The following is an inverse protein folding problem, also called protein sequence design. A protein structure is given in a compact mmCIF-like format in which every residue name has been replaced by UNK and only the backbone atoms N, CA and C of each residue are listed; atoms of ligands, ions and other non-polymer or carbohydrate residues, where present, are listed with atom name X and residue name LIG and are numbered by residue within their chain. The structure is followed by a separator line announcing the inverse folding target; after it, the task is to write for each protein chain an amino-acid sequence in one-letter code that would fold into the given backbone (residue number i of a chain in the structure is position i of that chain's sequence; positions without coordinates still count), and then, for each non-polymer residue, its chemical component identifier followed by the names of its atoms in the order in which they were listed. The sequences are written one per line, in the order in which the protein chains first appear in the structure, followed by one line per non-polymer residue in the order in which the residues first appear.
data_IF_485249654516
#
_entry.id   IF_485249654516
#
_cell.length_a   1.000
_cell.length_b   1.000
_cell.length_c   1.000
_cell.angle_alpha   90.00
_cell.angle_beta   90.00
_cell.angle_gamma   90.00
#
_symmetry.space_group_name_H-M   'P 1'
#
loop_
_entity.id
_entity.type
_entity.pdbx_description
1 polymer ?
#
# COMPACT_ATOMS: atom_id res chain seq x y z
N UNK A 1 -6.07 16.68 -16.44
CA UNK A 1 -4.85 17.28 -16.08
C UNK A 1 -4.37 18.61 -15.85
N UNK A 2 -3.68 19.22 -14.74
CA UNK A 2 -3.30 20.26 -14.62
C UNK A 2 -2.09 20.39 -13.36
N UNK A 3 -1.08 21.15 -13.72
CA UNK A 3 0.44 21.32 -12.80
C UNK A 3 0.89 22.43 -13.28
N UNK A 4 1.60 22.81 -12.25
CA UNK A 4 2.03 24.42 -12.14
C UNK A 4 3.11 24.49 -10.87
N UNK A 5 2.76 26.00 -10.54
CA UNK A 5 3.16 26.28 -9.26
C UNK A 5 2.31 27.48 -8.79
N UNK A 6 2.31 27.40 -7.28
CA UNK A 6 1.09 28.26 -6.42
C UNK A 6 2.52 29.36 -5.95
N UNK A 7 3.25 28.86 -5.95
CA UNK A 7 4.66 29.66 -5.48
C UNK A 7 5.94 29.59 -6.23
N UNK A 8 6.98 30.48 -5.81
CA UNK A 8 8.41 29.62 -6.21
C UNK A 8 8.48 28.76 -5.78
N UNK A 9 8.42 28.26 -4.90
CA UNK A 9 8.44 27.43 -3.92
C UNK A 9 7.47 26.08 -3.71
N UNK A 10 6.34 26.30 -3.82
CA UNK A 10 5.14 25.08 -3.97
C UNK A 10 4.87 24.87 -5.52
N UNK A 11 4.92 23.88 -5.77
CA UNK A 11 4.18 23.27 -7.08
C UNK A 11 2.99 21.79 -6.84
N UNK A 12 2.16 22.30 -7.57
CA UNK A 12 1.24 21.06 -7.47
C UNK A 12 0.87 20.48 -8.65
N UNK A 13 0.23 19.38 -8.58
CA UNK A 13 -0.29 18.84 -9.73
C UNK A 13 -2.06 18.05 -9.40
N UNK A 14 -2.86 17.90 -10.59
CA UNK A 14 -3.95 17.66 -10.54
C UNK A 14 -4.49 16.70 -11.18
N UNK A 15 -4.88 15.44 -11.12
CA UNK A 15 -5.34 14.72 -12.30
C UNK A 15 -6.56 14.15 -12.72
N UNK A 16 -7.36 14.09 -12.82
CA UNK A 16 -8.38 13.38 -12.96
C UNK A 16 -8.45 12.53 -14.24
N UNK A 17 -9.10 10.87 -14.19
CA UNK A 17 -8.72 9.55 -14.84
C UNK A 17 -9.95 9.02 -15.17
N UNK A 18 -10.39 8.56 -16.22
CA UNK A 18 -11.23 7.35 -16.40
C UNK A 18 -10.42 6.41 -17.06
N UNK A 19 -10.54 5.06 -16.51
CA UNK A 19 -10.15 3.83 -17.57
C UNK A 19 -10.91 2.63 -16.81
N UNK A 20 -11.03 2.12 -18.15
CA UNK A 20 -11.44 0.44 -18.37
C UNK A 20 -10.67 -0.04 -18.02
N UNK A 21 -10.81 -1.40 -17.95
CA UNK A 21 -9.73 -2.53 -17.74
C UNK A 21 -11.13 -4.10 -17.99
N UNK A 22 -10.71 -4.60 -18.69
CA UNK A 22 -11.22 -5.75 -19.30
C UNK A 22 -10.63 -6.88 -18.72
N UNK A 23 -11.40 -7.89 -17.98
CA UNK A 23 -10.62 -8.82 -17.57
C UNK A 23 -9.34 -8.65 -16.24
N UNK A 24 -10.49 -7.29 -15.42
CA UNK A 24 -8.97 -6.99 -14.66
C UNK A 24 -9.24 -8.38 -13.21
N UNK A 25 -8.06 -8.50 -12.90
CA UNK A 25 -7.59 -9.37 -11.95
C UNK A 25 -7.73 -9.37 -10.60
N UNK A 26 -8.97 -9.64 -9.53
CA UNK A 26 -8.94 -9.53 -8.70
C UNK A 26 -8.84 -10.22 -7.73
N UNK A 27 -8.06 -10.25 -6.75
CA UNK A 27 -7.29 -11.19 -5.56
C UNK A 27 -8.51 -11.31 -4.26
N UNK A 28 -8.94 -12.39 -4.09
CA UNK A 28 -9.71 -12.74 -3.26
C UNK A 28 -9.41 -13.96 -2.41
N UNK A 29 -9.87 -14.14 -1.35
CA UNK A 29 -9.52 -15.30 -0.16
C UNK A 29 -9.83 -16.59 -1.24
N UNK A 30 -8.91 -17.96 -1.22
CA UNK A 30 -9.35 -18.99 -1.90
C UNK A 30 -10.16 -19.87 -1.75
N UNK A 31 -11.27 -20.46 -2.04
CA UNK A 31 -12.37 -21.03 -1.47
C UNK A 31 -11.64 -22.44 -0.52
N UNK A 32 -11.79 -22.80 0.23
CA UNK A 32 -11.76 -24.60 0.24
C UNK A 32 -12.40 -25.18 -0.49
N UNK A 33 -11.38 -26.08 -1.06
CA UNK A 33 -12.07 -27.48 -1.71
C UNK A 33 -11.90 -28.51 -0.82
N UNK A 34 -12.72 -29.14 -0.26
CA UNK A 34 -12.10 -30.39 0.88
C UNK A 34 -11.94 -31.86 0.21
N UNK A 35 -12.73 -31.52 -1.15
CA UNK A 35 -11.88 -32.94 -2.02
C UNK A 35 -10.25 -33.00 -2.50
N UNK A 36 -9.37 -31.34 -1.86
CA UNK A 36 -8.48 -31.18 -1.99
C UNK A 36 -7.25 -32.20 -0.88
N UNK A 37 -8.53 -31.81 0.25
CA UNK A 37 -7.68 -31.93 1.63
C UNK A 37 -6.40 -30.91 1.95
N UNK A 38 -6.11 -30.83 3.03
CA UNK A 38 -4.71 -30.29 3.18
C UNK A 38 -3.27 -30.75 2.92
N UNK A 39 -3.81 -30.82 1.22
CA UNK A 39 -2.55 -31.75 0.26
C UNK A 39 -1.22 -30.73 0.37
N UNK A 40 -1.27 -29.94 0.06
CA UNK A 40 -0.24 -28.80 -0.09
C UNK A 40 0.00 -28.17 1.61
N UNK A 41 -0.32 -28.23 2.31
CA UNK A 41 0.09 -27.20 3.60
C UNK A 41 -0.75 -25.88 3.49
N UNK A 42 -1.76 -25.50 2.78
CA UNK A 42 -2.30 -24.59 2.24
C UNK A 42 -3.37 -24.60 3.34
N UNK A 43 -3.58 -23.80 4.55
CA UNK A 43 -4.61 -24.18 5.78
C UNK A 43 -5.78 -22.88 4.77
N UNK A 44 -7.04 -23.92 5.34
CA UNK A 44 -8.12 -22.65 5.10
C UNK A 44 -7.53 -20.95 5.16
N UNK A 45 -8.00 -20.46 4.53
CA UNK A 45 -7.71 -18.75 4.62
C UNK A 45 -6.82 -18.04 4.44
N UNK A 46 -5.50 -19.08 4.28
CA UNK A 46 -4.12 -19.21 4.12
C UNK A 46 -3.76 -18.89 2.64
N UNK A 47 -4.66 -18.72 1.27
CA UNK A 47 -4.48 -18.67 0.12
C UNK A 47 -5.14 -17.64 -0.69
N UNK A 48 -4.40 -17.21 -2.10
CA UNK A 48 -5.14 -16.92 -2.63
C UNK A 48 -5.87 -17.19 -3.98
N UNK A 49 -7.33 -16.67 -4.47
CA UNK A 49 -7.95 -17.04 -5.89
C UNK A 49 -8.08 -15.49 -6.58
N UNK A 50 -7.66 -15.82 -7.57
CA UNK A 50 -7.97 -14.63 -8.65
C UNK A 50 -9.58 -14.81 -8.90
N UNK A 51 -10.47 -13.65 -9.37
CA UNK A 51 -11.13 -13.34 -9.79
C UNK A 51 -11.25 -12.43 -10.83
N UNK A 52 -12.42 -12.05 -11.95
CA UNK A 52 -11.71 -11.57 -13.39
C UNK A 52 -13.08 -10.65 -13.31
N UNK A 53 -13.08 -9.50 -13.67
CA UNK A 53 -14.00 -8.90 -13.97
C UNK A 53 -13.87 -7.33 -15.26
N UNK A 54 -14.95 -6.77 -15.42
CA UNK A 54 -14.51 -5.59 -16.05
C UNK A 54 -14.31 -4.05 -15.02
N UNK A 55 -13.85 -3.64 -15.20
CA UNK A 55 -13.19 -2.40 -13.94
C UNK A 55 -13.41 -1.29 -14.47
N UNK A 56 -14.62 -0.36 -14.03
CA UNK A 56 -13.86 0.83 -14.76
C UNK A 56 -13.70 1.81 -13.44
N UNK A 57 -12.68 2.59 -13.52
CA UNK A 57 -12.13 3.40 -12.42
C UNK A 57 -12.48 4.54 -12.49
N UNK A 58 -12.50 5.94 -11.83
CA UNK A 58 -12.27 7.21 -11.83
C UNK A 58 -11.72 7.49 -10.75
N UNK A 59 -10.21 8.34 -11.47
CA UNK A 59 -9.68 8.41 -10.27
C UNK A 59 -9.43 9.89 -9.98
N UNK A 60 -9.49 10.43 -9.35
CA UNK A 60 -8.88 11.88 -8.69
C UNK A 60 -7.75 11.83 -8.56
N UNK A 61 -6.57 12.42 -8.16
CA UNK A 61 -5.41 12.38 -7.96
C UNK A 61 -4.69 14.13 -7.97
N UNK A 62 -4.09 14.15 -6.92
CA UNK A 62 -3.57 15.56 -6.12
C UNK A 62 -2.19 15.44 -5.47
N UNK A 63 -1.54 16.58 -5.90
CA UNK A 63 -0.18 16.60 -5.42
C UNK A 63 0.23 17.89 -5.22
N UNK A 64 0.84 18.05 -4.02
CA UNK A 64 1.47 19.56 -3.76
C UNK A 64 3.18 19.02 -2.93
N UNK A 65 3.74 19.92 -3.53
CA UNK A 65 5.59 19.64 -2.82
C UNK A 65 6.21 21.22 -3.03
N UNK A 66 6.70 21.15 -1.80
CA UNK A 66 6.80 22.25 -1.24
C UNK A 66 8.65 22.28 -0.60
N UNK A 67 9.39 23.45 -1.06
CA UNK A 67 10.56 23.28 -0.68
C UNK A 67 10.57 24.79 0.01
N UNK A 68 10.11 24.52 1.62
CA UNK A 68 10.57 25.33 2.83
C UNK A 68 11.52 26.06 2.89
N UNK A 69 13.12 25.44 2.56
CA UNK A 69 14.16 26.01 2.54
C UNK A 69 15.32 25.04 1.56
N UNK A 70 16.24 25.63 1.28
CA UNK A 70 17.30 25.07 0.40
C UNK A 70 17.50 23.25 1.14
N UNK A 71 17.08 23.24 2.36
CA UNK A 71 17.60 21.91 2.86
C UNK A 71 16.64 20.93 3.75
N UNK A 72 14.99 21.65 3.00
CA UNK A 72 13.45 20.92 3.85
C UNK A 72 12.69 20.60 2.31
N UNK A 73 12.26 19.64 2.26
CA UNK A 73 11.38 19.55 1.08
C UNK A 73 10.63 18.94 1.87
N UNK A 74 8.77 19.23 1.24
CA UNK A 74 7.67 18.48 1.60
C UNK A 74 7.38 18.32 0.50
N UNK A 75 6.66 16.68 0.80
CA UNK A 75 5.72 16.93 -0.38
C UNK A 75 4.40 15.84 0.24
N UNK A 76 2.96 16.22 -0.27
CA UNK A 76 1.80 15.38 -0.02
C UNK A 76 1.04 14.83 -1.39
N UNK A 77 0.74 13.72 -1.23
CA UNK A 77 -0.16 13.44 -2.51
C UNK A 77 -1.19 12.75 -1.88
N UNK A 78 -3.10 12.92 -2.51
CA UNK A 78 -3.70 11.55 -2.62
C UNK A 78 -4.14 11.55 -3.76
N UNK A 79 -5.12 10.60 -4.09
CA UNK A 79 -5.60 9.67 -4.86
C UNK A 79 -6.65 9.08 -3.88
N UNK A 80 -7.72 9.48 -5.10
CA UNK A 80 -9.09 8.88 -4.75
C UNK A 80 -9.89 8.15 -6.02
N UNK A 81 -10.17 6.94 -6.02
CA UNK A 81 -10.88 6.01 -7.05
C UNK A 81 -11.97 5.55 -6.63
N UNK A 82 -13.25 5.88 -7.83
CA UNK A 82 -13.68 4.82 -7.32
C UNK A 82 -14.39 4.09 -8.66
N UNK A 83 -14.82 2.92 -8.10
CA UNK A 83 -14.66 1.84 -9.00
C UNK A 83 -16.48 1.08 -9.18
N UNK A 84 -16.22 0.72 -10.15
CA UNK A 84 -17.84 0.37 -10.86
C UNK A 84 -17.24 -0.96 -11.27
N UNK A 85 -17.76 -2.04 -10.82
CA UNK A 85 -17.66 -3.51 -11.65
C UNK A 85 -18.55 -4.26 -12.40
N UNK A 86 -18.89 -4.82 -12.97
CA UNK A 86 -19.52 -5.55 -13.87
C UNK A 86 -20.26 -6.93 -13.47
N UNK A 87 -19.46 -8.39 -13.00
CA UNK A 87 -19.87 -8.91 -12.48
C UNK A 87 -19.79 -8.94 -10.54
N UNK A 88 -18.74 -8.51 -10.22
CA UNK A 88 -18.50 -8.74 -9.11
C UNK A 88 -19.07 -7.95 -8.08
N UNK A 89 -19.50 -7.61 -6.98
CA UNK A 89 -20.00 -7.33 -6.03
C UNK A 89 -19.25 -6.08 -5.74
N UNK A 90 -18.16 -6.23 -5.52
CA UNK A 90 -17.10 -5.33 -4.85
C UNK A 90 -15.42 -5.20 -5.90
N UNK A 91 -14.86 -3.98 -5.84
CA UNK A 91 -13.17 -4.04 -6.43
C UNK A 91 -12.53 -4.71 -5.61
N UNK A 92 -12.53 -6.11 -5.25
CA UNK A 92 -11.89 -6.64 -4.35
C UNK A 92 -10.20 -5.81 -3.50
N UNK A 93 -10.32 -5.59 -2.66
CA UNK A 93 -8.90 -5.36 -2.00
C UNK A 93 -8.14 -3.87 -2.20
N UNK A 94 -8.88 -3.34 -3.52
CA UNK A 94 -9.17 -1.85 -4.12
C UNK A 94 -9.22 -0.89 -2.95
N UNK A 95 -8.27 -0.10 -2.69
CA UNK A 95 -8.81 0.71 -1.91
C UNK A 95 -9.34 2.51 -2.71
N UNK A 96 -10.23 2.95 -2.19
CA UNK A 96 -10.84 3.84 -2.61
C UNK A 96 -9.84 5.03 -2.26
N UNK A 97 -9.30 5.55 -1.04
CA UNK A 97 -8.59 6.24 -0.61
C UNK A 97 -7.26 6.25 -0.39
N UNK A 98 -6.02 6.78 -1.13
CA UNK A 98 -4.88 6.37 -0.46
C UNK A 98 -3.95 7.90 -0.26
N UNK A 99 -3.56 8.32 1.05
CA UNK A 99 -2.75 9.49 0.80
C UNK A 99 -1.05 9.22 1.28
N UNK A 100 -0.19 9.91 0.71
CA UNK A 100 1.51 10.07 0.50
C UNK A 100 1.71 11.13 1.59
N UNK A 101 2.63 11.31 2.41
CA UNK A 101 3.33 12.76 2.65
C UNK A 101 5.13 12.01 2.83
N UNK A 102 5.79 13.06 2.62
CA UNK A 102 7.00 12.95 2.78
C UNK A 102 7.70 14.21 2.94
N UNK A 103 8.54 14.04 3.86
CA UNK A 103 9.58 15.01 4.24
C UNK A 103 11.54 14.99 4.18
N UNK A 104 11.87 15.85 3.91
CA UNK A 104 13.01 15.12 3.67
C UNK A 104 14.00 16.40 4.39
N UNK A 105 15.01 15.76 4.81
CA UNK A 105 15.94 16.74 5.63
C UNK A 105 17.35 16.59 4.94
N UNK A 106 17.88 17.71 4.16
CA UNK A 106 19.46 17.55 4.25
C UNK A 106 19.92 18.64 5.91
N UNK A 107 20.51 18.00 6.42
CA UNK A 107 20.51 18.52 8.05
C UNK A 107 22.14 19.27 7.94
N UNK A 108 23.18 18.62 7.01
CA UNK A 108 24.57 19.15 6.67
C UNK A 108 25.01 18.43 4.92
N UNK A 109 26.12 18.55 4.55
CA UNK A 109 26.91 18.23 3.58
C UNK A 109 27.07 16.63 4.05
N UNK A 110 27.25 16.06 5.05
CA UNK A 110 26.97 14.87 5.47
C UNK A 110 26.16 14.10 5.78
N UNK A 111 25.05 15.06 6.94
CA UNK A 111 23.76 13.98 7.72
C UNK A 111 22.39 14.15 6.82
N UNK A 112 21.78 13.32 6.12
CA UNK A 112 20.26 13.64 5.58
C UNK A 112 19.58 12.09 6.58
N UNK A 113 18.53 13.03 6.20
CA UNK A 113 16.94 12.39 7.34
C UNK A 113 15.81 12.70 5.92
N UNK A 114 15.05 11.76 6.43
CA UNK A 114 13.75 11.81 5.85
C UNK A 114 12.65 10.76 6.39
N UNK A 115 11.37 11.50 6.78
CA UNK A 115 10.22 10.77 6.66
C UNK A 115 9.10 10.91 5.71
N UNK A 116 8.64 9.26 6.25
CA UNK A 116 6.82 9.25 5.06
C UNK A 116 6.14 8.43 5.43
N UNK A 117 4.70 9.08 5.32
CA UNK A 117 3.31 8.60 6.13
C UNK A 117 3.01 8.32 5.30
N UNK A 118 2.60 6.90 4.77
CA UNK A 118 1.04 6.48 4.15
C UNK A 118 0.06 5.92 4.50
N UNK A 119 -1.22 6.84 3.91
CA UNK A 119 -2.44 6.13 3.99
C UNK A 119 -3.27 5.29 3.51
N UNK A 120 -3.70 3.77 3.68
CA UNK A 120 -4.83 3.64 2.73
C UNK A 120 -6.34 3.35 3.81
N UNK A 121 -7.13 3.49 2.66
CA UNK A 121 -8.83 3.63 3.49
C UNK A 121 -8.63 2.45 3.34
N UNK A 122 -10.46 1.98 3.94
CA UNK A 122 -10.72 0.49 3.82
C UNK A 122 -10.82 -0.23 2.90
N UNK A 123 -10.97 -1.25 2.62
CA UNK A 123 -10.85 -1.84 1.31
C UNK A 123 -12.25 -3.63 1.56
N UNK A 124 -12.72 -3.57 0.77
CA UNK A 124 -13.37 -4.69 0.81
C UNK A 124 -12.90 -5.44 0.56
N UNK A 125 -13.01 -7.17 0.90
CA UNK A 125 -12.01 -8.39 0.86
C UNK A 125 -13.16 -9.47 0.93
N UNK A 126 -13.10 -10.05 -0.27
CA UNK A 126 -13.82 -11.47 -0.64
C UNK A 126 -13.24 -13.12 0.08
N UNK A 127 -13.76 -13.08 2.00
CA UNK A 127 -13.22 -14.25 2.19
C UNK A 127 -14.40 -15.77 2.17
N UNK A 128 -13.59 -16.82 2.47
CA UNK A 128 -14.16 -18.04 2.79
C UNK A 128 -14.46 -17.66 3.94
N UNK A 129 -15.85 -18.63 4.82
CA UNK A 129 -15.71 -18.65 5.95
C UNK A 129 -16.44 -20.41 5.43
N UNK A 130 -15.59 -20.50 7.11
CA UNK A 130 -16.50 -22.35 7.59
C UNK A 130 -17.94 -22.09 7.72
N UNK A 131 -18.95 -23.02 7.18
CA UNK A 131 -20.49 -23.26 7.43
C UNK A 131 -20.42 -23.60 8.56
N UNK A 132 -21.54 -23.45 9.48
CA UNK A 132 -21.80 -24.15 10.67
C UNK A 132 -21.53 -25.99 11.04
N UNK A 133 -20.63 -26.24 11.60
CA UNK A 133 -19.96 -27.65 11.29
C UNK A 133 -20.99 -28.42 11.96
N UNK A 134 -22.61 -28.20 12.93
CA UNK A 134 -23.86 -28.60 13.19
C UNK A 134 -24.71 -28.96 12.24
N UNK A 135 -24.49 -28.23 11.26
CA UNK A 135 -25.72 -28.53 10.07
C UNK A 135 -25.28 -28.77 8.67
N UNK A 136 -24.06 -28.60 8.65
CA UNK A 136 -23.57 -28.88 7.03
C UNK A 136 -21.96 -28.78 7.45
N UNK A 137 -21.45 -30.33 7.98
CA UNK A 137 -20.34 -29.72 8.39
C UNK A 137 -18.78 -30.46 6.83
N UNK A 138 -17.94 -29.20 6.48
CA UNK A 138 -17.37 -29.03 5.54
C UNK A 138 -17.66 -28.75 4.45
N UNK A 139 -18.75 -27.65 4.60
CA UNK A 139 -18.80 -26.78 3.63
C UNK A 139 -18.72 -25.27 4.03
N UNK A 140 -18.73 -24.30 2.66
CA UNK A 140 -17.69 -23.23 3.10
C UNK A 140 -19.27 -22.18 2.09
N UNK A 141 -18.86 -20.83 2.78
CA UNK A 141 -19.33 -20.47 1.87
C UNK A 141 -18.48 -18.77 1.79
N UNK A 142 -19.28 -17.85 0.89
CA UNK A 142 -17.96 -16.72 0.63
C UNK A 142 -18.49 -15.56 1.74
N UNK A 143 -18.12 -15.26 1.89
CA UNK A 143 -18.51 -13.24 2.77
C UNK A 143 -17.58 -12.59 2.38
N UNK A 144 -18.40 -11.08 2.47
CA UNK A 144 -17.57 -9.85 2.54
C UNK A 144 -17.10 -9.87 3.75
N UNK A 145 -16.02 -9.60 3.99
CA UNK A 145 -15.05 -8.82 5.32
C UNK A 145 -14.55 -7.37 4.92
N UNK A 146 -14.69 -6.27 5.67
CA UNK A 146 -14.37 -5.28 5.55
C UNK A 146 -12.85 -5.11 6.36
N UNK A 147 -11.83 -5.02 5.79
CA UNK A 147 -10.32 -4.59 6.29
C UNK A 147 -10.05 -3.00 6.64
N UNK A 148 -9.72 -2.46 7.81
CA UNK A 148 -9.63 -1.28 8.15
C UNK A 148 -8.67 -0.32 7.50
N UNK A 149 -8.87 0.62 7.53
CA UNK A 149 -7.58 1.95 7.33
C UNK A 149 -6.72 1.70 8.27
N UNK A 150 -5.56 1.86 7.76
CA UNK A 150 -4.08 1.83 8.23
C UNK A 150 -3.26 3.16 7.60
N UNK A 151 -2.48 3.30 8.42
CA UNK A 151 -1.21 4.08 7.93
C UNK A 151 -0.01 3.37 8.83
N UNK A 152 1.02 4.01 7.73
CA UNK A 152 2.33 3.24 7.97
C UNK A 152 3.54 4.11 7.69
N UNK A 153 3.98 4.27 9.23
CA UNK A 153 5.51 5.48 9.36
C UNK A 153 6.57 4.78 9.11
N UNK A 154 7.37 5.37 8.25
CA UNK A 154 9.02 5.25 8.06
C UNK A 154 10.06 6.52 8.30
N UNK A 155 10.86 6.01 7.98
CA UNK A 155 12.00 7.17 8.69
C UNK A 155 13.25 6.51 8.23
N UNK A 156 14.21 7.14 7.63
CA UNK A 156 15.46 7.10 7.84
C UNK A 156 16.62 8.34 7.84
N UNK A 157 17.49 7.51 8.14
CA UNK A 157 18.80 9.02 8.58
C UNK A 157 20.14 8.51 7.86
N UNK A 158 21.29 9.35 7.11
CA UNK A 158 21.91 8.59 6.22
C UNK A 158 22.86 9.71 6.49
N UNK A 159 24.46 8.93 6.86
CA UNK A 159 25.48 9.66 6.71
C UNK A 159 26.57 9.59 5.76
N UNK A 160 27.14 10.35 5.00
CA UNK A 160 27.79 10.79 3.50
C UNK A 160 29.56 10.44 4.47
N UNK A 161 30.29 9.51 4.49
CA UNK A 161 31.54 9.48 5.14
C UNK A 161 31.92 9.99 4.13
N UNK A 162 32.26 9.72 2.98
CA UNK A 162 32.82 10.79 1.85
C UNK A 162 31.98 10.43 0.66
N UNK A 163 32.98 10.79 -0.54
CA UNK A 163 32.31 10.93 -1.45
C UNK A 163 31.47 9.87 -2.58
N UNK A 164 32.23 8.33 -2.03
CA UNK A 164 32.35 7.05 -2.31
C UNK A 164 31.03 6.32 -1.36
N UNK A 165 31.43 6.84 0.30
CA UNK A 165 30.84 5.67 1.05
C UNK A 165 29.51 6.51 1.89
N UNK A 166 28.51 6.21 2.11
CA UNK A 166 27.52 6.48 2.71
C UNK A 166 26.79 5.42 3.35
N UNK A 167 26.57 5.54 4.75
CA UNK A 167 25.81 4.34 5.83
C UNK A 167 24.39 5.17 5.78
N UNK A 168 23.69 4.09 6.20
CA UNK A 168 22.48 4.59 6.35
C UNK A 168 21.38 3.79 7.45
N UNK A 169 21.01 4.24 8.51
CA UNK A 169 20.10 3.67 9.06
C UNK A 169 18.35 3.70 8.64
N UNK A 170 17.35 2.57 8.21
CA UNK A 170 15.98 2.84 8.09
C UNK A 170 15.08 2.09 9.01
N UNK A 171 13.62 2.93 9.53
CA UNK A 171 13.19 2.17 10.00
C UNK A 171 11.61 1.85 9.54
N UNK A 172 10.94 0.97 9.22
CA UNK A 172 10.02 0.58 9.08
C UNK A 172 8.63 0.42 9.92
N UNK A 173 7.44 0.81 9.59
CA UNK A 173 6.26 0.51 10.57
C UNK A 173 6.68 1.03 11.93
N UNK A 174 7.21 2.06 11.90
CA UNK A 174 7.53 2.82 13.13
C UNK A 174 6.43 3.04 14.28
N UNK A 175 5.07 3.02 13.76
CA UNK A 175 3.86 3.36 14.59
C UNK A 175 3.46 1.83 15.03
N UNK A 176 4.28 1.17 14.49
CA UNK A 176 3.94 -0.82 15.24
C UNK A 176 2.09 -0.93 14.84
N UNK A 177 2.02 -0.26 13.93
CA UNK A 177 0.95 -0.79 13.41
C UNK A 177 0.61 -1.87 12.86
N UNK A 178 -0.30 -2.72 13.80
CA UNK A 178 -0.88 -4.15 12.92
C UNK A 178 -2.00 -4.15 12.12
N UNK A 179 -1.90 -4.32 11.01
CA UNK A 179 -2.49 -4.07 9.82
C UNK A 179 -3.01 -5.19 8.53
N UNK A 180 -4.02 -5.44 8.19
CA UNK A 180 -3.69 -6.50 7.12
C UNK A 180 -4.13 -6.28 5.67
N UNK A 181 -2.99 -6.75 4.78
CA UNK A 181 -3.08 -6.22 3.61
C UNK A 181 -3.87 -6.61 2.73
N UNK A 182 -4.47 -8.02 3.15
CA UNK A 182 -5.79 -9.03 2.68
C UNK A 182 -6.06 -9.57 3.79
N UNK A 183 -7.03 -9.99 4.05
CA UNK A 183 -7.92 -10.82 5.40
C UNK A 183 -6.95 -11.85 5.10
N UNK A 184 -6.57 -12.01 6.67
CA UNK A 184 -5.28 -12.73 7.39
C UNK A 184 -4.15 -12.73 7.00
N UNK A 185 -3.63 -11.87 6.51
CA UNK A 185 -2.38 -11.30 5.86
C UNK A 185 -1.63 -10.66 6.80
N UNK A 186 -1.63 -10.54 7.74
CA UNK A 186 -0.69 -9.38 8.79
C UNK A 186 0.54 -8.89 8.34
N UNK A 187 0.63 -7.87 8.11
CA UNK A 187 2.44 -7.04 7.94
C UNK A 187 3.18 -7.57 9.07
N UNK A 188 4.20 -7.81 8.81
CA UNK A 188 5.34 -7.29 9.96
C UNK A 188 5.22 -6.02 10.67
N UNK A 189 5.19 -5.97 11.99
CA UNK A 189 5.99 -5.44 13.03
C UNK A 189 7.30 -4.09 12.70
N UNK A 190 7.78 -3.03 13.58
CA UNK A 190 9.15 -2.47 13.38
C UNK A 190 9.56 -3.21 12.84
N UNK A 191 10.29 -3.02 11.58
CA UNK A 191 11.64 -2.91 10.83
C UNK A 191 13.07 -2.13 10.88
N UNK A 192 14.05 -2.71 11.27
CA UNK A 192 15.28 -1.92 11.21
C UNK A 192 16.21 -2.20 10.48
N UNK A 193 16.62 -1.62 9.36
CA UNK A 193 17.78 -1.90 8.50
C UNK A 193 18.91 -0.89 8.53
N UNK A 194 20.19 -1.76 8.99
CA UNK A 194 21.48 -0.97 9.01
C UNK A 194 21.77 -1.18 7.45
N UNK A 195 22.45 -0.32 6.67
CA UNK A 195 22.89 -0.81 5.08
C UNK A 195 24.12 0.35 4.83
N UNK A 196 24.76 0.03 3.95
CA UNK A 196 26.08 1.35 3.65
C UNK A 196 25.98 1.06 1.51
N UNK A 197 26.17 1.78 1.34
CA UNK A 197 26.29 2.58 -0.12
C UNK A 197 28.04 3.14 -0.76
N UNK A 198 28.46 2.04 -1.87
CA UNK A 198 29.72 2.05 -1.91
C UNK A 198 29.70 2.39 -3.64
N UNK A 199 30.55 3.58 -3.86
CA UNK A 199 30.59 3.41 -5.42
C UNK A 199 32.37 3.46 -5.89
N UNK A 200 31.74 2.45 -6.99
CA UNK A 200 33.28 2.23 -7.31
C UNK A 200 33.36 2.77 -8.89
N UNK A 201 34.77 3.58 -8.63
CA UNK A 201 34.84 4.31 -10.08
C UNK A 201 36.08 3.04 -10.87
N UNK A 202 35.61 2.96 -11.76
CA UNK A 202 36.30 1.90 -12.73
C UNK A 202 37.01 2.74 -13.84
#
# INVERSE_FOLDING_TARGET
GMKGKLANSVAFNVRVSNKNQADRALFVSNEFNPAYGNINGYAYGNSFGVVYDDLNTLSVFGELKADFSKNVTFGINGTYNNYSTDTQAEAWNLPQLKIGSTVDFDINEKWYAGANVFFVGERKDLISIQDDLTINPGTFSTAEATLDSYFDLNAHVGYKYNARLTAFLKGNNLADQQYNRWANFPVQGIQVLLGANYKFDF
#
